data_IF_062356888602
#
_entry.id   IF_062356888602
#
_cell.length_a   1.000
_cell.length_b   1.000
_cell.length_c   1.000
_cell.angle_alpha   90.00
_cell.angle_beta   90.00
_cell.angle_gamma   90.00
#
_symmetry.space_group_name_H-M   'P 1'
#
loop_
_entity.id
_entity.type
_entity.pdbx_description
1 polymer ?
#
# COMPACT_ATOMS: atom_id res chain seq x y z
N UNK A 1 5.22 -25.70 -1.76
CA UNK A 1 5.04 -24.65 -0.78
C UNK A 1 5.51 -23.09 -1.22
N UNK A 2 4.94 -22.37 -0.82
CA UNK A 2 4.81 -20.75 -1.34
C UNK A 2 5.26 -19.72 0.02
N UNK A 3 5.68 -19.21 -0.27
CA UNK A 3 6.59 -18.01 0.94
C UNK A 3 6.77 -16.59 0.01
N UNK A 4 6.56 -15.06 1.35
CA UNK A 4 7.09 -13.86 0.33
C UNK A 4 7.88 -13.08 1.47
N UNK A 5 7.96 -12.34 0.88
CA UNK A 5 8.92 -10.84 1.50
C UNK A 5 8.30 -9.56 1.22
N UNK A 6 8.07 -9.01 1.80
CA UNK A 6 7.63 -7.98 1.58
C UNK A 6 9.32 -6.70 2.06
N UNK A 7 9.78 -6.29 0.68
CA UNK A 7 11.03 -5.63 0.70
C UNK A 7 10.72 -4.28 0.76
N UNK A 8 11.47 -3.31 2.09
CA UNK A 8 11.27 -2.14 2.33
C UNK A 8 12.52 -1.24 2.37
N UNK A 9 12.79 0.20 2.38
CA UNK A 9 14.36 0.46 2.08
C UNK A 9 14.03 0.99 3.60
N UNK A 10 15.52 1.77 4.45
CA UNK A 10 15.34 2.47 5.39
C UNK A 10 14.22 3.62 5.40
N UNK A 11 14.00 3.90 6.73
CA UNK A 11 13.25 5.53 7.00
C UNK A 11 13.61 6.27 6.06
N UNK A 12 12.86 6.78 5.28
CA UNK A 12 13.29 7.87 4.62
C UNK A 12 12.96 7.69 2.94
N UNK A 13 13.30 6.16 2.59
CA UNK A 13 13.79 5.31 1.29
C UNK A 13 12.16 5.33 0.59
N UNK A 14 11.55 5.50 -0.10
CA UNK A 14 10.92 4.85 -1.69
C UNK A 14 10.34 3.29 -1.63
N UNK A 15 11.79 2.77 -1.34
CA UNK A 15 12.58 1.83 -1.91
C UNK A 15 10.98 0.99 -1.43
N UNK A 16 10.15 -0.34 -2.04
CA UNK A 16 9.12 -0.94 -1.17
C UNK A 16 8.72 -1.87 -2.87
N UNK A 17 8.39 -3.32 -2.40
CA UNK A 17 8.34 -4.40 -3.09
C UNK A 17 7.97 -5.88 -2.41
N UNK A 18 7.42 -6.61 -3.51
CA UNK A 18 7.22 -8.14 -2.90
C UNK A 18 8.08 -9.08 -3.72
N UNK A 19 8.72 -10.59 -3.09
CA UNK A 19 9.57 -11.27 -3.57
C UNK A 19 8.68 -12.46 -2.93
N UNK A 20 8.42 -13.36 -4.11
CA UNK A 20 7.58 -14.73 -3.98
C UNK A 20 8.52 -15.80 -4.45
N UNK A 21 8.72 -16.77 -3.24
CA UNK A 21 9.36 -17.92 -3.63
C UNK A 21 8.17 -18.97 -3.67
N UNK A 22 8.39 -19.86 -4.60
CA UNK A 22 7.08 -21.16 -4.90
C UNK A 22 8.38 -22.08 -4.72
N UNK A 23 7.99 -23.58 -3.88
CA UNK A 23 8.59 -24.59 -4.02
C UNK A 23 7.90 -25.29 -4.78
N UNK A 24 8.24 -26.00 -5.96
CA UNK A 24 7.96 -26.68 -6.92
C UNK A 24 8.56 -28.32 -6.32
N UNK A 25 7.87 -29.51 -6.75
CA UNK A 25 8.07 -30.56 -5.83
C UNK A 25 9.39 -30.98 -7.18
N UNK A 26 10.41 -31.86 -6.97
CA UNK A 26 11.23 -32.58 -7.78
C UNK A 26 10.54 -33.77 -8.49
N UNK A 27 10.51 -33.83 -9.39
CA UNK A 27 9.98 -35.01 -10.67
C UNK A 27 10.94 -35.98 -11.04
N UNK A 28 10.92 -36.90 -11.40
CA UNK A 28 10.59 -38.29 -11.42
C UNK A 28 12.32 -38.15 -12.47
N UNK A 29 13.52 -38.29 -11.90
CA UNK A 29 14.57 -37.99 -12.56
C UNK A 29 15.31 -36.53 -12.38
N UNK A 30 14.56 -35.96 -11.43
CA UNK A 30 15.05 -34.62 -10.74
C UNK A 30 14.48 -34.61 -9.27
N UNK A 31 15.00 -35.26 -8.41
CA UNK A 31 14.63 -35.03 -7.22
C UNK A 31 14.45 -33.93 -6.37
N UNK A 32 15.62 -32.91 -6.06
CA UNK A 32 15.78 -31.91 -6.06
C UNK A 32 14.69 -30.99 -6.54
N UNK A 33 14.15 -30.76 -5.54
CA UNK A 33 13.33 -29.44 -5.42
C UNK A 33 13.54 -28.12 -5.93
N UNK A 34 12.54 -27.31 -6.85
CA UNK A 34 13.33 -26.25 -7.49
C UNK A 34 12.32 -25.08 -6.98
N UNK A 35 13.09 -23.50 -5.84
CA UNK A 35 12.39 -23.04 -5.64
C UNK A 35 12.23 -21.53 -6.56
N UNK A 36 11.37 -21.19 -7.34
CA UNK A 36 10.58 -19.88 -7.93
C UNK A 36 11.02 -18.71 -7.25
N UNK A 37 12.12 -17.81 -7.21
CA UNK A 37 11.89 -16.32 -7.00
C UNK A 37 11.81 -15.50 -7.86
N UNK A 38 10.20 -15.13 -7.60
CA UNK A 38 9.78 -13.88 -8.37
C UNK A 38 10.25 -12.24 -7.93
N UNK A 39 11.08 -11.47 -8.09
CA UNK A 39 11.22 -9.97 -7.08
C UNK A 39 10.52 -8.98 -7.84
N UNK A 40 10.13 -8.24 -7.52
CA UNK A 40 9.45 -6.81 -7.94
C UNK A 40 9.24 -5.99 -6.90
N UNK A 41 10.58 -5.32 -7.33
CA UNK A 41 10.95 -3.97 -5.97
C UNK A 41 10.71 -2.74 -6.99
N UNK A 42 10.43 -1.35 -6.35
CA UNK A 42 10.88 -0.07 -6.78
C UNK A 42 11.08 0.89 -6.12
N UNK A 43 11.47 1.93 -6.41
CA UNK A 43 12.24 3.16 -5.66
C UNK A 43 13.40 3.24 -5.74
N UNK A 44 14.08 2.17 -6.29
CA UNK A 44 15.65 1.84 -6.86
C UNK A 44 16.50 2.71 -7.51
N UNK A 45 17.58 2.52 -7.59
CA UNK A 45 18.00 3.70 -8.61
C UNK A 45 18.11 2.85 -10.19
N UNK A 46 18.29 3.17 -11.08
CA UNK A 46 18.51 2.53 -12.21
C UNK A 46 19.65 1.81 -12.19
N UNK A 47 20.00 0.54 -12.64
CA UNK A 47 21.28 -0.49 -12.66
C UNK A 47 20.51 -2.02 -12.29
N UNK A 48 21.81 -2.69 -11.87
CA UNK A 48 22.33 -3.99 -11.33
C UNK A 48 22.27 -3.70 -9.62
N UNK A 49 21.96 -4.33 -9.15
CA UNK A 49 21.46 -4.33 -7.86
C UNK A 49 21.89 -5.99 -7.47
N UNK A 50 23.20 -6.00 -6.14
CA UNK A 50 22.95 -7.51 -5.57
C UNK A 50 21.99 -7.63 -5.00
N UNK A 51 21.46 -8.72 -5.08
CA UNK A 51 20.44 -9.55 -4.44
C UNK A 51 20.68 -10.82 -3.42
N UNK A 52 20.26 -11.06 -2.37
CA UNK A 52 20.97 -12.28 -1.51
C UNK A 52 19.53 -12.61 -0.45
N UNK A 53 19.69 -14.21 -0.18
CA UNK A 53 18.95 -14.40 1.01
C UNK A 53 20.23 -13.77 1.88
N UNK A 54 19.55 -13.58 3.00
CA UNK A 54 20.44 -13.71 4.22
C UNK A 54 20.24 -14.79 5.18
N UNK A 55 20.73 -15.01 6.59
CA UNK A 55 20.80 -16.18 7.59
C UNK A 55 20.13 -15.69 8.55
N UNK A 56 19.31 -14.34 8.60
CA UNK A 56 18.99 -14.52 10.07
C UNK A 56 17.19 -13.35 9.43
N UNK A 57 16.07 -13.65 9.66
CA UNK A 57 14.93 -12.95 9.68
C UNK A 57 14.94 -11.90 10.39
N UNK A 58 15.43 -10.87 10.58
CA UNK A 58 15.97 -9.50 10.48
C UNK A 58 16.04 -8.58 9.78
N UNK A 59 15.00 -7.46 9.64
CA UNK A 59 15.56 -6.02 9.53
C UNK A 59 15.46 -4.94 9.58
N UNK A 60 15.91 -4.95 10.86
CA UNK A 60 16.50 -3.80 11.84
C UNK A 60 17.21 -2.63 10.37
N UNK A 61 17.15 -1.25 9.96
CA UNK A 61 17.87 -0.40 9.82
C UNK A 61 19.34 -0.36 10.32
N UNK A 62 20.37 -0.49 9.75
CA UNK A 62 20.51 -0.14 8.76
C UNK A 62 20.69 -1.98 8.08
N UNK A 63 19.85 -2.54 8.00
CA UNK A 63 20.00 -3.82 7.32
C UNK A 63 21.26 -4.89 7.68
N UNK A 64 21.87 -4.74 8.66
CA UNK A 64 23.54 -5.22 9.44
C UNK A 64 22.52 -6.20 10.13
N UNK A 65 21.36 -6.70 10.54
CA UNK A 65 20.48 -7.57 11.42
C UNK A 65 20.59 -8.27 10.99
N UNK A 66 20.45 -8.79 9.42
CA UNK A 66 19.97 -10.24 8.70
C UNK A 66 21.17 -10.91 8.83
N UNK A 67 22.31 -10.49 9.17
CA UNK A 67 23.62 -11.14 9.21
C UNK A 67 24.05 -11.35 7.69
N UNK A 68 25.18 -12.35 7.33
CA UNK A 68 25.75 -12.52 6.27
C UNK A 68 24.67 -13.21 5.20
N UNK A 69 25.29 -13.88 4.32
CA UNK A 69 24.69 -14.75 2.95
C UNK A 69 24.25 -16.26 3.57
N UNK A 70 23.35 -16.33 3.27
CA UNK A 70 22.33 -17.77 3.95
C UNK A 70 23.45 -19.05 2.85
N UNK A 71 24.15 -19.54 3.93
CA UNK A 71 24.87 -20.43 3.60
C UNK A 71 25.29 -21.65 4.63
N UNK A 72 24.29 -22.61 5.17
CA UNK A 72 24.06 -23.16 6.21
C UNK A 72 24.83 -24.96 6.39
N UNK A 73 25.47 -24.82 7.47
CA UNK A 73 25.78 -26.48 7.49
C UNK A 73 27.08 -26.36 8.17
N UNK A 74 28.03 -27.36 7.94
CA UNK A 74 29.15 -27.77 8.49
C UNK A 74 30.22 -27.11 7.51
N UNK A 75 30.10 -26.92 6.51
CA UNK A 75 31.03 -25.96 5.49
C UNK A 75 30.64 -24.56 5.42
N UNK A 76 29.61 -24.19 5.58
CA UNK A 76 28.98 -23.12 5.46
C UNK A 76 29.95 -21.55 6.02
N UNK A 77 30.05 -20.75 4.92
CA UNK A 77 30.28 -19.50 5.15
C UNK A 77 29.93 -18.29 5.09
N UNK A 78 28.88 -17.71 6.15
CA UNK A 78 28.53 -16.50 5.69
C UNK A 78 28.65 -15.01 5.56
N UNK A 79 30.09 -14.62 5.14
CA UNK A 79 31.10 -14.02 4.83
C UNK A 79 30.74 -13.89 3.10
N UNK A 80 30.21 -12.43 3.07
CA UNK A 80 29.42 -12.17 1.78
C UNK A 80 31.09 -12.25 0.58
N UNK A 81 31.45 -11.95 1.27
CA UNK A 81 32.47 -11.41 -0.15
C UNK A 81 33.60 -12.91 -0.42
N UNK A 82 33.65 -13.73 1.26
CA UNK A 82 34.65 -14.98 1.20
C UNK A 82 34.51 -16.29 0.26
N UNK A 83 33.48 -16.53 -0.23
CA UNK A 83 33.09 -17.80 -0.92
C UNK A 83 32.42 -17.60 -2.21
N UNK A 84 31.91 -16.14 -2.10
CA UNK A 84 31.08 -15.83 -3.13
C UNK A 84 31.37 -15.92 -4.86
N UNK A 85 31.10 -16.86 -5.88
CA UNK A 85 29.05 -16.51 -5.70
C UNK A 85 28.35 -18.20 -5.44
N UNK A 86 28.72 -18.89 -4.30
CA UNK A 86 28.48 -20.16 -3.77
C UNK A 86 27.80 -20.46 -2.45
N UNK A 87 27.37 -19.31 -2.55
CA UNK A 87 26.71 -19.09 -0.62
C UNK A 87 25.31 -20.15 -1.58
N UNK A 88 24.50 -20.52 -0.68
CA UNK A 88 23.11 -21.01 -1.05
C UNK A 88 21.92 -19.85 -1.33
N UNK A 89 22.12 -18.81 -0.66
CA UNK A 89 21.54 -17.71 -0.70
C UNK A 89 21.37 -16.66 -1.68
N UNK A 90 22.91 -16.94 -2.64
CA UNK A 90 23.27 -15.90 -3.65
C UNK A 90 22.46 -16.01 -5.17
N UNK A 91 21.96 -15.11 -5.16
CA UNK A 91 20.72 -15.10 -6.66
C UNK A 91 21.40 -14.01 -7.67
N UNK A 92 21.11 -13.97 -9.06
CA UNK A 92 21.51 -12.90 -9.54
C UNK A 92 20.75 -11.56 -9.61
N UNK A 93 21.87 -10.27 -9.63
CA UNK A 93 21.82 -9.00 -9.64
C UNK A 93 20.12 -8.92 -10.08
N UNK A 94 19.02 -8.23 -9.33
CA UNK A 94 18.06 -7.57 -9.37
C UNK A 94 18.30 -6.49 -10.58
N UNK A 95 17.42 -6.37 -11.52
CA UNK A 95 17.26 -5.12 -12.95
C UNK A 95 16.46 -4.17 -12.55
N UNK A 96 17.53 -3.25 -12.48
CA UNK A 96 15.83 -1.57 -12.09
C UNK A 96 16.49 -0.76 -13.73
N UNK A 97 15.20 -1.00 -13.86
CA UNK A 97 14.86 0.51 -15.53
C UNK A 97 15.06 1.46 -14.80
N UNK A 98 15.21 2.51 -16.20
CA UNK A 98 14.86 3.85 -15.70
C UNK A 98 13.64 4.41 -14.91
N UNK A 99 12.48 3.89 -14.52
CA UNK A 99 11.49 4.12 -14.05
C UNK A 99 12.12 3.53 -12.22
N UNK A 100 13.01 3.13 -12.03
CA UNK A 100 13.44 2.46 -10.64
C UNK A 100 12.89 1.14 -10.38
N UNK A 101 12.21 0.81 -10.87
CA UNK A 101 11.16 -0.61 -11.26
C UNK A 101 12.69 -2.03 -11.16
N UNK A 102 12.60 -2.77 -10.26
CA UNK A 102 13.77 -3.81 -10.27
C UNK A 102 12.52 -4.86 -10.62
N UNK A 103 13.10 -6.13 -11.21
CA UNK A 103 12.52 -7.57 -11.67
C UNK A 103 13.36 -8.59 -11.58
N UNK A 104 13.35 -9.51 -11.22
CA UNK A 104 13.52 -10.99 -11.23
C UNK A 104 12.64 -11.63 -11.50
N UNK A 105 13.01 -13.04 -12.24
CA UNK A 105 12.77 -14.11 -12.07
C UNK A 105 13.33 -14.83 -11.91
N UNK A 106 14.11 -16.49 -11.47
CA UNK A 106 15.01 -16.89 -11.32
C UNK A 106 14.57 -18.55 -10.38
N UNK A 107 14.44 -19.41 -11.26
CA UNK A 107 14.83 -20.65 -10.50
C UNK A 107 16.15 -20.79 -9.22
N UNK A 108 16.23 -21.36 -8.83
CA UNK A 108 17.17 -21.94 -7.88
C UNK A 108 16.96 -23.04 -7.23
N UNK A 109 17.92 -24.20 -7.27
CA UNK A 109 18.20 -25.82 -6.46
C UNK A 109 18.79 -25.50 -5.02
N UNK A 110 19.53 -24.44 -4.96
CA UNK A 110 20.57 -23.91 -3.74
C UNK A 110 19.32 -24.44 -2.34
N UNK A 111 18.43 -23.78 -2.40
CA UNK A 111 17.75 -23.69 -1.23
C UNK A 111 16.20 -24.60 -1.11
N UNK A 112 15.48 -24.45 -0.13
CA UNK A 112 14.38 -25.13 -0.04
C UNK A 112 13.77 -24.84 1.08
N UNK A 113 12.33 -24.48 0.32
CA UNK A 113 10.66 -24.00 1.67
C UNK A 113 10.21 -25.12 2.75
N UNK A 114 10.25 -26.71 1.81
CA UNK A 114 10.71 -27.35 2.88
C UNK A 114 11.40 -27.51 4.14
N UNK A 115 11.09 -28.20 5.22
CA UNK A 115 12.18 -28.85 6.16
C UNK A 115 13.39 -29.55 5.48
N UNK A 116 14.39 -29.07 5.79
CA UNK A 116 15.69 -29.75 5.68
C UNK A 116 17.05 -28.91 5.50
N UNK A 117 18.17 -29.50 5.42
CA UNK A 117 19.49 -28.67 5.64
C UNK A 117 19.78 -27.34 4.55
N UNK A 118 18.94 -27.42 3.58
CA UNK A 118 19.28 -26.17 3.11
C UNK A 118 17.65 -25.60 2.97
N UNK A 119 17.32 -25.84 3.78
CA UNK A 119 15.74 -24.68 4.22
C UNK A 119 16.00 -23.69 4.67
N UNK A 120 15.58 -22.60 4.35
CA UNK A 120 15.80 -20.98 4.61
C UNK A 120 14.62 -20.34 5.76
N UNK A 121 14.19 -21.64 6.33
CA UNK A 121 12.98 -21.49 7.51
C UNK A 121 13.88 -22.26 8.65
N UNK A 122 14.88 -22.16 9.04
CA UNK A 122 15.73 -22.92 10.15
C UNK A 122 15.66 -21.91 11.23
N UNK A 123 16.01 -22.57 12.14
CA UNK A 123 15.29 -21.61 13.45
C UNK A 123 16.01 -20.59 13.88
N UNK A 124 16.63 -19.43 12.86
CA UNK A 124 16.90 -17.91 12.82
C UNK A 124 15.76 -17.19 11.82
N UNK A 125 15.03 -18.29 10.77
CA UNK A 125 14.70 -17.83 9.40
C UNK A 125 15.62 -16.89 8.74
N UNK A 126 15.14 -16.73 7.83
CA UNK A 126 16.01 -15.54 6.51
C UNK A 126 15.15 -14.45 6.05
N UNK A 127 15.64 -13.59 5.23
CA UNK A 127 15.75 -12.37 4.64
C UNK A 127 16.15 -12.23 3.54
N UNK A 128 14.98 -11.59 2.87
CA UNK A 128 16.20 -10.95 1.35
C UNK A 128 17.04 -9.55 1.63
N UNK A 129 17.41 -9.24 1.28
CA UNK A 129 18.09 -8.03 0.89
C UNK A 129 19.12 -7.85 -0.19
N UNK A 130 18.59 -6.40 -0.77
CA UNK A 130 18.54 -5.60 -2.03
C UNK A 130 19.93 -4.47 -1.76
N UNK A 131 21.09 -4.50 -2.49
CA UNK A 131 22.17 -3.95 -2.10
C UNK A 131 22.26 -2.87 -2.82
N UNK A 132 23.19 -1.79 -2.35
CA UNK A 132 23.54 -0.76 -3.65
C UNK A 132 24.08 -0.64 -5.06
N UNK A 133 24.89 -1.24 -4.93
CA UNK A 133 26.00 -1.98 -5.55
C UNK A 133 25.59 -3.08 -6.35
N UNK A 134 26.25 -2.91 -8.02
CA UNK A 134 26.28 -4.62 -8.48
C UNK A 134 27.16 -5.62 -7.68
N UNK A 135 26.50 -6.58 -7.81
CA UNK A 135 27.15 -8.29 -7.48
C UNK A 135 27.88 -8.24 -8.18
N UNK A 136 29.06 -8.69 -8.38
CA UNK A 136 30.36 -8.86 -8.91
C UNK A 136 30.68 -9.91 -9.60
N UNK A 137 29.89 -11.20 -8.69
CA UNK A 137 29.96 -12.50 -8.68
C UNK A 137 31.42 -13.03 -8.47
N UNK A 138 32.35 -12.57 -7.63
CA UNK A 138 33.76 -12.75 -7.35
C UNK A 138 33.41 -12.45 -6.10
N UNK A 139 34.77 -13.88 -5.24
CA UNK A 139 35.74 -13.16 -4.02
C UNK A 139 36.64 -12.07 -3.91
N UNK A 140 36.19 -11.60 -2.86
CA UNK A 140 37.68 -10.40 -2.22
C UNK A 140 37.32 -10.37 -1.06
N UNK A 141 38.02 -9.73 -0.41
CA UNK A 141 38.46 -9.45 1.39
C UNK A 141 37.32 -9.45 2.17
N UNK A 142 36.96 -9.67 3.07
CA UNK A 142 35.71 -9.00 4.09
C UNK A 142 35.51 -7.86 4.06
N UNK A 143 34.33 -7.45 3.07
CA UNK A 143 33.81 -6.23 3.57
C UNK A 143 34.22 -5.14 2.41
N UNK A 144 34.70 -6.03 1.31
CA UNK A 144 35.33 -5.12 0.05
C UNK A 144 34.29 -4.66 -1.05
N UNK A 145 33.14 -5.47 -0.54
CA UNK A 145 31.81 -4.99 -1.21
C UNK A 145 31.51 -5.44 -2.80
N UNK A 146 32.11 -6.71 -2.89
CA UNK A 146 32.39 -7.11 -4.33
C UNK A 146 30.85 -7.74 -4.38
N UNK A 147 29.96 -8.34 -3.40
CA UNK A 147 28.72 -8.79 -3.27
C UNK A 147 27.95 -7.45 -3.14
N UNK A 148 27.79 -6.80 -3.84
CA UNK A 148 27.15 -6.02 -3.42
C UNK A 148 27.02 -4.36 -2.99
N UNK A 149 27.45 -4.42 -1.68
CA UNK A 149 28.12 -3.63 -0.74
C UNK A 149 26.92 -2.90 0.05
N UNK A 150 26.78 -1.73 -0.05
CA UNK A 150 25.77 -1.53 1.14
C UNK A 150 24.64 -1.71 0.84
N UNK A 151 23.64 -2.37 2.05
CA UNK A 151 22.28 -2.78 2.07
C UNK A 151 21.18 -1.81 1.77
N UNK A 152 20.07 -1.63 0.81
CA UNK A 152 19.55 -0.96 0.65
C UNK A 152 17.76 -0.90 0.99
N UNK A 153 17.54 -2.05 0.89
CA UNK A 153 15.91 -2.71 1.38
C UNK A 153 16.48 -4.18 1.55
N UNK A 154 15.66 -4.54 2.74
CA UNK A 154 15.25 -5.74 3.65
C UNK A 154 13.61 -6.39 3.61
N UNK A 155 13.66 -7.58 3.95
CA UNK A 155 12.26 -8.10 3.79
C UNK A 155 12.68 -9.38 4.35
N UNK A 156 11.74 -9.74 5.87
CA UNK A 156 12.13 -10.92 6.37
C UNK A 156 10.56 -11.76 5.41
N UNK A 157 11.69 -12.69 5.28
CA UNK A 157 10.91 -14.36 4.49
C UNK A 157 9.79 -14.96 5.78
N UNK A 158 8.62 -15.12 4.86
CA UNK A 158 7.47 -15.64 5.67
C UNK A 158 7.21 -16.72 4.63
N UNK A 159 6.16 -18.18 5.38
CA UNK A 159 5.66 -18.54 4.58
C UNK A 159 4.16 -18.47 4.71
N UNK A 160 3.11 -18.48 3.50
CA UNK A 160 1.95 -18.31 2.94
C UNK A 160 1.15 -18.90 3.92
N UNK A 161 0.03 -17.82 4.37
CA UNK A 161 -0.85 -18.17 5.75
C UNK A 161 -0.30 -18.02 7.38
N UNK A 162 1.31 -17.39 7.36
CA UNK A 162 1.59 -17.09 8.60
C UNK A 162 1.50 -15.82 8.36
N UNK A 163 0.75 -14.87 9.57
CA UNK A 163 0.37 -13.59 9.62
C UNK A 163 1.73 -12.85 9.67
N UNK A 164 1.63 -12.16 8.04
CA UNK A 164 2.99 -11.14 7.76
C UNK A 164 2.45 -10.21 9.28
N UNK A 165 3.29 -10.24 10.09
CA UNK A 165 3.30 -9.10 11.10
C UNK A 165 3.82 -7.94 9.93
N UNK A 166 2.97 -7.20 9.24
CA UNK A 166 2.90 -5.92 9.18
C UNK A 166 2.32 -5.66 10.34
N UNK A 167 3.54 -5.35 11.13
CA UNK A 167 2.93 -3.80 11.66
C UNK A 167 2.94 -2.52 11.31
N UNK A 168 0.54 -2.53 10.68
CA UNK A 168 0.75 -1.49 10.14
C UNK A 168 1.33 -0.35 10.68
N UNK A 169 2.29 0.73 10.18
CA UNK A 169 2.62 1.87 10.82
C UNK A 169 1.54 2.49 11.46
N UNK A 170 1.17 2.55 12.76
CA UNK A 170 0.27 3.29 12.90
C UNK A 170 -0.12 4.74 13.54
N UNK A 171 -0.09 5.61 13.14
CA UNK A 171 0.10 7.00 12.84
C UNK A 171 -1.58 7.61 13.96
N UNK A 172 -1.08 8.11 15.35
CA UNK A 172 -2.29 8.93 16.09
C UNK A 172 -2.23 9.98 15.54
N UNK A 173 -3.51 10.36 15.43
CA UNK A 173 -4.13 12.20 15.24
C UNK A 173 -4.40 12.08 16.46
N UNK A 174 -3.58 14.12 16.61
CA UNK A 174 -4.02 14.44 17.99
C UNK A 174 -4.55 15.75 18.00
N UNK A 175 -4.80 16.30 16.71
CA UNK A 175 -5.21 17.83 16.24
C UNK A 175 -5.92 17.71 14.87
N UNK A 176 -7.37 18.43 15.57
CA UNK A 176 -8.45 18.49 14.61
C UNK A 176 -7.90 19.75 13.39
N UNK A 177 -7.23 20.33 13.70
CA UNK A 177 -6.18 21.62 12.96
C UNK A 177 -5.93 21.04 11.73
N UNK A 178 -6.34 21.89 10.24
CA UNK A 178 -5.74 21.38 9.27
C UNK A 178 -4.22 21.74 8.98
N UNK A 179 -3.14 21.52 9.37
CA UNK A 179 -1.79 21.73 8.73
C UNK A 179 -0.97 20.35 7.90
N UNK A 180 -0.28 20.83 7.19
CA UNK A 180 0.96 19.94 6.63
C UNK A 180 1.97 19.17 7.50
N UNK A 181 2.46 17.97 6.86
CA UNK A 181 3.57 17.32 7.83
C UNK A 181 4.90 18.28 7.73
N UNK A 182 5.11 18.32 8.16
CA UNK A 182 6.36 19.31 8.21
C UNK A 182 7.77 18.49 7.80
N UNK A 183 7.67 17.46 7.69
CA UNK A 183 8.84 16.43 6.78
C UNK A 183 8.10 15.05 6.70
N UNK A 184 7.54 15.09 5.25
CA UNK A 184 6.91 13.68 5.06
C UNK A 184 7.91 12.67 4.88
N UNK A 185 7.56 11.44 5.33
CA UNK A 185 8.63 10.53 5.15
C UNK A 185 9.22 9.91 6.30
N UNK A 186 9.71 10.85 7.06
CA UNK A 186 10.74 11.11 8.29
C UNK A 186 10.42 9.97 9.38
N UNK A 187 9.26 9.36 9.66
CA UNK A 187 8.66 8.35 10.64
C UNK A 187 8.07 8.94 11.62
N UNK A 188 7.87 10.57 11.73
CA UNK A 188 6.90 11.27 12.40
C UNK A 188 6.01 11.88 12.02
N UNK A 189 5.07 11.92 12.40
CA UNK A 189 3.65 12.91 11.91
C UNK A 189 3.83 14.12 13.00
N UNK A 190 4.33 14.76 12.38
CA UNK A 190 4.06 16.33 13.24
C UNK A 190 4.50 17.61 12.04
N UNK A 191 2.98 18.53 12.60
CA UNK A 191 2.90 20.01 11.75
C UNK A 191 3.95 21.07 11.93
N UNK A 192 5.12 20.41 12.86
CA UNK A 192 6.41 21.26 13.26
C UNK A 192 7.56 20.56 13.91
N UNK A 193 8.76 20.34 13.50
CA UNK A 193 9.88 19.63 13.93
C UNK A 193 9.67 19.49 15.19
N UNK A 194 9.60 18.39 16.52
CA UNK A 194 9.35 18.43 17.46
C UNK A 194 7.98 18.94 18.34
N UNK A 195 7.27 19.92 17.31
CA UNK A 195 6.20 19.87 18.19
C UNK A 195 4.98 19.21 18.42
N UNK A 196 5.03 17.90 17.89
CA UNK A 196 4.18 16.47 18.42
C UNK A 196 3.04 17.19 18.24
N UNK A 197 2.48 17.99 17.72
CA UNK A 197 1.02 18.07 16.84
C UNK A 197 0.62 17.14 15.41
N UNK A 198 -0.24 15.90 15.81
CA UNK A 198 -0.55 15.48 14.02
C UNK A 198 -1.73 15.71 13.25
N UNK A 199 -1.84 15.95 12.57
CA UNK A 199 -3.09 16.61 12.01
C UNK A 199 -3.39 15.72 11.14
N UNK A 200 -4.61 15.01 10.54
CA UNK A 200 -5.18 13.93 9.91
C UNK A 200 -4.54 14.28 8.69
N UNK A 201 -4.42 15.26 8.02
CA UNK A 201 -3.67 15.81 6.79
C UNK A 201 -2.24 15.07 7.25
N UNK A 202 -1.36 15.80 7.95
CA UNK A 202 -0.24 15.16 8.49
C UNK A 202 -0.04 13.93 8.26
N UNK A 203 -1.07 13.38 9.07
CA UNK A 203 -1.04 11.47 9.33
C UNK A 203 -1.07 11.18 7.38
N UNK A 204 -1.76 11.53 7.20
CA UNK A 204 -1.95 11.30 5.35
C UNK A 204 -0.40 11.73 4.41
N UNK A 205 -0.55 12.68 4.77
CA UNK A 205 1.24 12.53 4.19
C UNK A 205 2.39 12.42 4.44
N UNK A 206 2.75 11.35 5.73
CA UNK A 206 3.78 10.91 6.01
C UNK A 206 2.85 9.56 6.04
N UNK A 207 1.97 8.97 5.95
CA UNK A 207 1.42 7.47 5.35
C UNK A 207 1.75 7.62 3.75
N UNK A 208 1.39 8.26 2.86
CA UNK A 208 1.86 8.36 1.74
C UNK A 208 3.30 8.67 1.25
N UNK A 209 4.45 9.01 1.97
CA UNK A 209 5.30 9.29 1.77
C UNK A 209 6.42 8.15 2.55
N UNK A 210 5.62 6.67 3.42
CA UNK A 210 6.31 6.01 3.18
C UNK A 210 5.76 4.71 2.62
N UNK A 211 6.39 3.40 2.76
CA UNK A 211 5.98 2.57 2.16
C UNK A 211 4.83 1.79 2.94
N UNK A 212 4.45 0.80 2.15
CA UNK A 212 2.88 -0.73 2.90
C UNK A 212 2.61 0.06 3.37
N UNK A 213 1.35 -0.70 4.26
CA UNK A 213 -0.19 -0.65 4.80
C UNK A 213 0.10 0.27 6.00
N UNK A 214 -0.53 1.33 6.23
CA UNK A 214 -0.20 1.91 7.39
C UNK A 214 -1.65 1.81 8.39
N UNK A 215 -1.85 2.44 9.27
CA UNK A 215 -2.99 2.47 10.35
C UNK A 215 -3.15 3.98 10.67
N UNK A 216 -3.83 5.22 10.57
CA UNK A 216 -4.33 6.26 10.75
C UNK A 216 -5.36 6.10 12.18
N UNK A 217 -4.97 6.11 13.15
CA UNK A 217 -6.09 6.04 14.09
C UNK A 217 -6.59 7.74 14.28
N UNK A 218 -7.96 7.75 14.19
CA UNK A 218 -8.40 8.74 14.13
C UNK A 218 -9.67 9.07 15.53
N UNK A 219 -9.14 9.95 16.39
CA UNK A 219 -10.24 10.05 17.31
C UNK A 219 -11.64 10.87 17.59
N UNK A 220 -12.28 10.92 18.29
CA UNK A 220 -13.69 11.84 18.31
C UNK A 220 -12.83 13.77 18.11
N UNK A 221 -13.54 13.92 16.97
CA UNK A 221 -13.49 15.06 16.45
C UNK A 221 -13.90 15.56 15.36
N UNK A 222 -14.33 16.95 14.76
CA UNK A 222 -14.53 17.80 14.22
C UNK A 222 -13.05 18.13 13.45
N UNK A 223 -12.35 17.51 12.31
CA UNK A 223 -11.69 17.48 11.26
C UNK A 223 -11.83 18.44 9.65
N UNK A 224 -11.82 19.48 9.86
CA UNK A 224 -12.31 20.50 9.33
C UNK A 224 -11.21 20.73 7.81
N UNK A 225 -11.23 20.26 7.03
CA UNK A 225 -10.24 20.61 5.90
C UNK A 225 -10.32 21.78 5.31
N UNK A 226 -9.24 22.82 5.42
CA UNK A 226 -9.05 24.46 4.66
C UNK A 226 -8.12 24.22 3.66
N UNK A 227 -7.01 23.37 3.78
CA UNK A 227 -6.10 23.51 2.76
C UNK A 227 -6.36 22.62 1.11
N UNK A 228 -7.75 22.46 1.11
CA UNK A 228 -8.10 21.24 -0.02
C UNK A 228 -8.20 20.10 0.40
N UNK A 229 -8.35 19.17 -0.51
CA UNK A 229 -8.78 17.42 -0.20
C UNK A 229 -7.47 16.86 -0.15
N UNK A 230 -7.80 15.42 0.51
CA UNK A 230 -6.57 14.61 1.36
C UNK A 230 -6.39 13.60 0.00
N UNK A 231 -5.12 13.63 -0.49
CA UNK A 231 -4.77 13.06 -1.80
C UNK A 231 -4.11 11.52 -0.77
N UNK A 232 -4.69 10.43 -1.43
CA UNK A 232 -4.28 8.83 -0.95
C UNK A 232 -3.55 8.45 -2.00
N UNK A 233 -2.26 7.88 -2.16
CA UNK A 233 -1.64 7.29 -2.80
C UNK A 233 -0.91 5.90 -2.67
N UNK A 234 -0.81 5.92 -1.33
CA UNK A 234 -0.84 4.50 -0.63
C UNK A 234 -1.53 3.81 0.20
N UNK A 235 -1.69 2.52 0.70
CA UNK A 235 -2.72 1.85 1.16
C UNK A 235 -2.44 2.16 2.56
N UNK A 236 -3.71 2.45 3.04
CA UNK A 236 -3.88 2.62 4.65
C UNK A 236 -5.66 3.11 5.15
N UNK A 237 -5.22 2.00 6.21
CA UNK A 237 -6.49 2.25 7.01
C UNK A 237 -7.08 3.57 7.65
N UNK A 238 -8.03 4.22 8.22
CA UNK A 238 -8.37 5.30 8.34
C UNK A 238 -9.67 4.87 9.39
N UNK A 239 -8.93 4.97 11.02
CA UNK A 239 -9.82 4.30 11.90
C UNK A 239 -10.51 5.29 12.79
N UNK A 240 -11.78 5.67 12.72
CA UNK A 240 -11.98 6.63 13.69
C UNK A 240 -13.37 5.77 14.73
N UNK A 241 -13.09 6.34 15.89
CA UNK A 241 -13.86 6.31 17.14
C UNK A 241 -14.79 5.40 17.03
N UNK A 242 -15.93 6.17 16.04
CA UNK A 242 -17.17 5.66 15.42
C UNK A 242 -18.00 6.70 14.41
N UNK A 243 -18.56 6.63 13.77
CA UNK A 243 -18.84 7.44 12.67
C UNK A 243 -20.02 8.65 13.70
N UNK A 244 -20.38 8.56 14.22
CA UNK A 244 -20.75 9.78 14.78
C UNK A 244 -20.13 11.21 15.80
N UNK A 245 -18.68 10.60 15.68
CA UNK A 245 -17.93 10.99 16.65
C UNK A 245 -16.98 11.59 15.80
N UNK A 246 -16.33 10.68 14.79
CA UNK A 246 -14.88 10.86 14.19
C UNK A 246 -15.39 11.79 12.92
N UNK A 247 -15.44 13.13 12.44
CA UNK A 247 -16.38 13.63 11.23
C UNK A 247 -15.06 14.55 10.27
N UNK A 248 -14.89 13.96 9.35
CA UNK A 248 -14.26 14.59 8.71
C UNK A 248 -15.03 15.41 7.49
N UNK A 249 -14.64 17.09 7.85
CA UNK A 249 -15.69 17.80 7.31
C UNK A 249 -14.77 19.07 6.29
N UNK A 250 -15.94 18.89 5.07
CA UNK A 250 -14.88 19.97 3.81
C UNK A 250 -15.30 21.42 4.60
N UNK A 251 -14.07 22.13 4.90
CA UNK A 251 -14.29 24.14 5.52
C UNK A 251 -13.82 24.57 4.70
N UNK A 252 -13.29 24.37 3.24
CA UNK A 252 -13.08 25.33 2.14
C UNK A 252 -13.59 26.82 1.87
N UNK A 253 -13.99 27.68 3.05
CA UNK A 253 -14.26 28.82 3.34
C UNK A 253 -15.89 29.07 1.86
N UNK A 254 -16.20 28.45 1.81
CA UNK A 254 -17.26 28.84 0.30
C UNK A 254 -16.50 28.50 -1.36
N UNK A 255 -14.95 27.98 -1.14
CA UNK A 255 -14.20 27.46 -2.13
C UNK A 255 -15.24 26.15 -2.15
N UNK A 256 -15.36 25.39 -3.61
CA UNK A 256 -15.71 23.94 -3.45
C UNK A 256 -14.20 22.95 -3.08
N UNK A 257 -14.58 22.02 -2.78
CA UNK A 257 -13.45 21.30 -2.84
C UNK A 257 -14.14 19.71 -2.30
N UNK A 258 -13.13 18.77 -3.28
CA UNK A 258 -13.37 17.48 -2.66
C UNK A 258 -12.63 16.88 -1.07
N UNK A 259 -13.34 15.98 -0.28
CA UNK A 259 -12.69 15.82 0.98
C UNK A 259 -11.44 14.79 0.60
N UNK A 260 -11.40 13.63 0.17
CA UNK A 260 -10.97 12.42 -0.56
C UNK A 260 -10.58 12.14 -1.84
N UNK A 261 -9.40 12.23 -2.20
CA UNK A 261 -9.07 11.70 -3.64
C UNK A 261 -8.13 10.23 -3.62
N UNK A 262 -8.34 8.87 -3.95
CA UNK A 262 -7.91 7.88 -3.68
C UNK A 262 -7.18 7.70 -5.19
N UNK A 263 -6.12 7.44 -5.59
CA UNK A 263 -5.25 7.64 -6.46
C UNK A 263 -5.20 6.08 -6.99
N UNK A 264 -4.89 6.05 -8.21
CA UNK A 264 -5.43 5.10 -9.23
C UNK A 264 -3.97 4.08 -8.84
N UNK A 265 -3.67 2.48 -8.51
CA UNK A 265 -2.09 2.42 -8.20
C UNK A 265 -1.29 2.56 -9.38
N UNK A 266 0.05 2.39 -9.01
CA UNK A 266 0.94 2.43 -10.48
C UNK A 266 1.03 1.50 -11.21
N UNK A 267 1.06 2.01 -12.06
CA UNK A 267 1.01 0.74 -13.51
C UNK A 267 2.00 -0.27 -13.78
N UNK A 268 1.34 -1.35 -12.94
CA UNK A 268 2.68 -2.44 -12.83
C UNK A 268 1.91 -3.26 -11.60
N UNK A 269 1.63 -2.36 -10.81
CA UNK A 269 1.71 -3.22 -9.48
C UNK A 269 0.15 -4.23 -9.37
N UNK A 270 0.70 -5.14 -8.91
CA UNK A 270 -0.52 -6.09 -8.93
C UNK A 270 -1.16 -5.96 -7.20
N UNK A 271 -0.35 -5.39 -6.19
CA UNK A 271 -1.16 -4.58 -5.03
C UNK A 271 -1.72 -3.62 -5.36
N UNK A 272 -2.72 -3.25 -5.11
CA UNK A 272 -3.48 -1.72 -5.39
C UNK A 272 -3.51 -1.31 -4.24
N UNK A 273 -3.18 0.16 -4.57
CA UNK A 273 -3.29 1.09 -3.20
C UNK A 273 -5.07 0.48 -2.73
N UNK A 274 -4.89 0.75 -1.33
CA UNK A 274 -6.19 0.45 -0.95
C UNK A 274 -6.16 1.39 0.50
N UNK A 275 -7.47 2.06 0.02
CA UNK A 275 -8.55 2.53 1.41
C UNK A 275 -9.23 1.85 1.91
N UNK A 276 -9.07 1.58 3.51
CA UNK A 276 -10.06 1.78 4.85
C UNK A 276 -10.51 2.49 5.20
N UNK A 277 -11.81 3.27 5.33
CA UNK A 277 -12.29 3.80 6.12
C UNK A 277 -13.54 3.21 7.44
N UNK A 278 -13.02 2.89 8.51
CA UNK A 278 -13.93 2.42 9.61
C UNK A 278 -14.19 3.77 10.51
N UNK A 279 -15.60 3.45 11.14
CA UNK A 279 -15.90 4.51 11.89
C UNK A 279 -15.70 5.65 11.68
N UNK A 280 -15.87 6.48 10.61
CA UNK A 280 -15.83 7.84 9.92
C UNK A 280 -17.29 8.30 9.68
N UNK A 281 -17.39 9.50 9.57
CA UNK A 281 -18.76 10.42 8.81
C UNK A 281 -17.42 11.42 7.53
N UNK A 282 -17.47 11.39 6.66
CA UNK A 282 -17.55 11.91 5.67
C UNK A 282 -18.13 12.84 4.71
N UNK A 283 -18.26 14.59 5.21
CA UNK A 283 -19.68 15.30 4.20
C UNK A 283 -18.61 16.68 4.37
N UNK A 284 -19.81 17.33 3.56
CA UNK A 284 -19.62 18.78 3.21
C UNK A 284 -18.34 18.84 1.66
N UNK A 285 -18.75 17.75 1.38
CA UNK A 285 -17.52 17.76 0.25
C UNK A 285 -18.68 18.31 -1.02
N UNK A 286 -17.67 19.61 -1.85
CA UNK A 286 -18.36 20.16 -2.71
C UNK A 286 -17.31 19.97 -4.16
N UNK A 287 -17.59 18.77 -5.05
CA UNK A 287 -16.73 18.75 -5.95
C UNK A 287 -17.18 19.60 -7.25
N UNK A 288 -16.46 20.30 -7.73
CA UNK A 288 -16.61 21.22 -9.03
C UNK A 288 -16.25 20.72 -10.27
N UNK A 289 -17.17 20.96 -11.77
CA UNK A 289 -17.09 20.52 -12.50
C UNK A 289 -15.67 21.81 -13.16
N UNK A 290 -14.74 21.23 -13.49
CA UNK A 290 -13.89 21.06 -14.73
C UNK A 290 -13.81 19.82 -15.51
N UNK A 291 -13.60 18.99 -14.36
CA UNK A 291 -13.39 17.60 -14.82
C UNK A 291 -14.13 16.66 -13.76
N UNK A 292 -14.13 17.32 -12.47
CA UNK A 292 -14.27 16.23 -11.60
C UNK A 292 -15.97 15.26 -10.86
N UNK A 293 -15.34 13.89 -10.76
CA UNK A 293 -16.21 13.42 -10.37
C UNK A 293 -16.13 12.98 -8.89
N UNK A 294 -17.29 12.61 -7.98
CA UNK A 294 -17.26 12.92 -6.38
C UNK A 294 -16.85 13.41 -5.32
N UNK A 295 -18.25 14.09 -4.99
CA UNK A 295 -18.35 15.30 -4.06
C UNK A 295 -17.76 15.02 -3.05
N UNK A 296 -17.79 14.21 -2.14
CA UNK A 296 -17.00 13.87 -1.23
C UNK A 296 -15.57 12.85 -1.24
N UNK A 297 -16.01 11.82 -2.54
CA UNK A 297 -14.54 10.63 -2.48
C UNK A 297 -14.12 10.97 -3.81
N UNK A 298 -13.69 11.10 -4.00
CA UNK A 298 -12.67 10.20 -5.49
C UNK A 298 -12.40 8.88 -5.20
N UNK A 299 -12.55 7.93 -5.93
CA UNK A 299 -11.90 6.72 -6.10
C UNK A 299 -11.54 6.09 -7.40
N UNK A 300 -10.51 5.72 -7.43
CA UNK A 300 -9.49 5.37 -8.51
C UNK A 300 -8.58 3.92 -8.16
N UNK A 301 -9.03 3.76 -7.30
CA UNK A 301 -8.44 2.19 -6.44
C UNK A 301 -9.38 1.14 -5.58
N UNK A 302 -8.66 0.32 -4.46
CA UNK A 302 -9.93 0.13 -3.38
C UNK A 302 -9.90 0.74 -2.78
N UNK A 303 -11.50 1.02 -2.41
CA UNK A 303 -12.35 1.76 -1.22
C UNK A 303 -13.30 1.07 -0.54
N UNK A 304 -12.81 0.34 0.67
CA UNK A 304 -13.48 -0.48 1.69
C UNK A 304 -14.44 1.04 2.73
N UNK A 305 -15.50 1.24 3.16
CA UNK A 305 -16.40 1.69 3.76
C UNK A 305 -16.50 0.75 4.68
N UNK A 306 -16.67 0.84 6.03
CA UNK A 306 -16.93 -0.06 7.40
C UNK A 306 -17.59 0.59 8.34
N UNK A 307 -19.22 0.61 8.84
CA UNK A 307 -19.60 1.34 9.82
C UNK A 307 -19.32 2.87 9.85
N UNK A 308 -19.19 3.37 8.42
CA UNK A 308 -19.07 4.78 7.78
C UNK A 308 -19.69 5.20 7.61
N UNK A 309 -20.22 6.43 7.44
CA UNK A 309 -21.43 7.60 6.87
C UNK A 309 -20.69 8.34 6.21
N UNK A 310 -20.91 8.65 4.50
CA UNK A 310 -21.07 9.56 3.27
C UNK A 310 -22.59 10.48 3.53
N UNK A 311 -21.95 11.94 3.56
CA UNK A 311 -23.21 12.70 3.87
C UNK A 311 -23.14 14.22 3.06
N UNK A 312 -23.97 14.82 2.87
CA UNK A 312 -24.64 15.90 2.83
C UNK A 312 -23.45 16.15 1.56
N UNK A 313 -22.42 16.20 0.72
CA UNK A 313 -21.65 15.92 -0.22
C UNK A 313 -22.72 16.25 -1.85
N UNK A 314 -21.97 17.13 -2.53
CA UNK A 314 -22.17 17.69 -3.84
C UNK A 314 -21.26 17.84 -4.63
N UNK A 315 -21.87 16.68 -6.10
CA UNK A 315 -20.79 17.07 -7.41
C UNK A 315 -21.60 17.65 -8.45
N UNK A 316 -21.27 18.03 -8.95
CA UNK A 316 -20.88 18.94 -10.67
C UNK A 316 -21.28 18.03 -11.73
N UNK A 317 -21.05 17.15 -11.27
CA UNK A 317 -20.77 16.12 -12.46
C UNK A 317 -21.02 14.85 -12.25
N UNK A 318 -20.64 14.14 -11.53
CA UNK A 318 -21.19 12.60 -11.27
C UNK A 318 -20.76 12.57 -9.64
N UNK A 319 -21.43 11.14 -8.91
CA UNK A 319 -21.06 10.82 -7.53
C UNK A 319 -20.90 11.85 -6.65
N UNK A 320 -22.20 12.13 -5.95
CA UNK A 320 -22.67 13.93 -5.27
C UNK A 320 -21.70 13.09 -4.10
N UNK A 321 -21.26 11.93 -3.68
CA UNK A 321 -20.92 11.94 -2.03
C UNK A 321 -19.88 10.54 -2.60
N UNK A 322 -20.07 9.67 -3.64
CA UNK A 322 -18.47 8.73 -4.08
C UNK A 322 -18.90 8.69 -5.56
N UNK A 323 -17.53 8.89 -5.91
CA UNK A 323 -17.44 8.57 -7.46
C UNK A 323 -16.44 7.31 -7.31
N UNK A 324 -16.65 6.59 -8.46
CA UNK A 324 -15.44 4.98 -7.90
C UNK A 324 -15.35 4.75 -9.69
N UNK A 325 -14.11 5.45 -10.13
CA UNK A 325 -13.93 5.59 -11.39
C UNK A 325 -12.60 4.67 -11.69
N UNK A 326 -12.34 3.90 -12.89
CA UNK A 326 -11.20 3.71 -13.67
C UNK A 326 -10.93 1.91 -13.26
N UNK A 327 -10.11 1.56 -14.11
CA UNK A 327 -9.82 0.03 -14.19
C UNK A 327 -9.02 -0.60 -12.92
N UNK A 328 -8.96 0.11 -11.88
CA UNK A 328 -8.65 -0.58 -10.95
C UNK A 328 -9.86 0.11 -9.79
N UNK A 329 -10.26 0.39 -9.64
CA UNK A 329 -11.80 0.77 -8.83
C UNK A 329 -12.45 -0.09 -8.52
N UNK A 330 -12.33 -0.39 -6.82
CA UNK A 330 -13.90 -0.92 -6.35
C UNK A 330 -14.26 -0.04 -5.30
N UNK A 331 -15.61 -0.52 -4.72
CA UNK A 331 -15.77 0.35 -3.65
C UNK A 331 -16.86 -1.35 -3.39
N UNK A 332 -16.54 -1.24 -1.92
CA UNK A 332 -16.79 -2.23 -1.52
C UNK A 332 -17.58 -1.18 0.22
N UNK A 333 -19.30 -1.15 0.45
CA UNK A 333 -19.68 -0.85 1.72
C UNK A 333 -19.93 -1.86 2.44
N UNK A 334 -19.68 -1.99 3.84
CA UNK A 334 -20.66 -3.22 4.59
C UNK A 334 -21.06 -2.19 6.31
N UNK A 335 -22.28 -2.45 6.54
CA UNK A 335 -22.44 -1.59 7.49
C UNK A 335 -22.75 -0.32 7.80
N UNK A 336 -22.55 0.37 6.26
CA UNK A 336 -22.66 2.18 5.83
C UNK A 336 -23.48 2.71 5.48
N UNK A 337 -23.85 3.85 5.74
CA UNK A 337 -24.78 5.10 4.90
C UNK A 337 -24.19 5.86 4.10
N UNK A 338 -25.24 5.95 2.96
CA UNK A 338 -24.04 7.05 1.99
C UNK A 338 -26.02 7.74 1.60
N UNK A 339 -25.50 9.00 2.65
CA UNK A 339 -26.99 9.64 2.76
C UNK A 339 -26.77 11.42 2.15
N UNK A 340 -28.25 12.26 1.79
CA UNK A 340 -28.31 13.15 1.48
C UNK A 340 -27.02 13.98 0.17
N UNK A 341 -26.31 13.02 -0.50
CA UNK A 341 -25.26 13.68 -1.19
C UNK A 341 -26.13 14.02 -2.86
N UNK A 342 -26.14 14.91 -3.40
CA UNK A 342 -26.47 15.63 -4.41
C UNK A 342 -25.39 15.17 -5.80
N UNK A 343 -25.65 14.86 -6.51
CA UNK A 343 -25.44 14.81 -8.17
C UNK A 343 -25.59 16.07 -9.40
N UNK A 344 -25.79 17.36 -8.57
CA UNK A 344 -26.51 18.45 -9.91
C UNK A 344 -25.55 19.36 -10.30
N UNK A 345 -25.25 18.75 -11.88
CA UNK A 345 -24.83 19.75 -12.80
C UNK A 345 -25.66 20.97 -12.68
N UNK A 346 -24.93 22.16 -13.06
CA UNK A 346 -25.74 23.98 -13.29
C UNK A 346 -26.86 23.53 -14.43
N UNK A 347 -26.91 22.56 -15.47
CA UNK A 347 -27.58 22.45 -16.28
C UNK A 347 -29.01 21.75 -15.67
N UNK A 348 -28.87 21.11 -14.53
CA UNK A 348 -29.92 20.06 -14.37
C UNK A 348 -30.25 18.58 -14.49
N UNK A 349 -29.36 18.57 -15.72
CA UNK A 349 -29.69 17.47 -16.77
C UNK A 349 -28.68 16.28 -16.78
N UNK A 350 -27.32 16.92 -16.42
CA UNK A 350 -26.11 15.99 -16.59
C UNK A 350 -26.12 15.23 -15.57
N UNK A 351 -26.40 15.42 -14.27
CA UNK A 351 -25.83 14.45 -13.08
C UNK A 351 -26.50 13.33 -12.98
N UNK A 352 -25.23 12.39 -12.27
CA UNK A 352 -25.05 10.94 -12.06
C UNK A 352 -24.84 10.32 -11.25
N UNK A 353 -25.63 9.46 -10.44
CA UNK A 353 -25.45 8.92 -8.81
C UNK A 353 -25.07 9.84 -8.22
N UNK A 354 -26.17 10.34 -7.34
CA UNK A 354 -26.46 11.33 -6.32
C UNK A 354 -25.54 10.93 -5.18
N UNK A 355 -26.00 9.84 -4.93
CA UNK A 355 -25.14 9.03 -3.72
C UNK A 355 -23.67 8.35 -4.56
N UNK A 356 -23.71 7.40 -5.20
CA UNK A 356 -22.98 7.12 -5.58
C UNK A 356 -22.77 6.58 -7.44
N UNK A 357 -21.52 7.11 -8.03
CA UNK A 357 -21.17 6.71 -9.44
C UNK A 357 -19.91 5.34 -9.36
N UNK A 358 -20.81 4.84 -10.15
CA UNK A 358 -19.31 3.14 -10.44
C UNK A 358 -19.59 3.14 -11.91
N UNK A 359 -18.70 3.04 -12.69
CA UNK A 359 -18.47 3.35 -13.77
C UNK A 359 -16.92 2.85 -14.24
N UNK A 360 -16.62 2.26 -15.70
CA UNK A 360 -15.57 1.62 -16.61
C UNK A 360 -14.81 0.31 -15.90
N UNK A 361 -15.73 -0.39 -15.77
CA UNK A 361 -15.70 -1.81 -14.61
C UNK A 361 -14.83 -1.82 -13.32
N UNK A 362 -15.18 -0.35 -12.66
CA UNK A 362 -15.43 -0.79 -10.87
C UNK A 362 -16.54 -1.27 -10.72
N UNK A 363 -15.86 -2.64 -9.74
CA UNK A 363 -16.79 -3.51 -9.19
C UNK A 363 -17.35 -2.52 -7.68
N UNK A 364 -18.64 -2.83 -7.61
CA UNK A 364 -19.47 -2.01 -5.96
C UNK A 364 -19.99 -3.10 -5.55
N UNK A 365 -19.86 -3.36 -4.13
CA UNK A 365 -20.34 -4.43 -3.41
C UNK A 365 -20.87 -3.52 -2.47
N UNK A 366 -22.39 -3.88 -2.17
CA UNK A 366 -22.91 -2.91 -1.27
C UNK A 366 -23.65 -4.28 -0.10
N UNK A 367 -22.82 -4.34 1.23
CA UNK A 367 -23.45 -5.80 2.40
C UNK A 367 -24.20 -4.72 3.33
N UNK A 368 -25.10 -5.27 4.25
CA UNK A 368 -25.84 -4.68 5.35
C UNK A 368 -25.99 -2.48 5.42
N UNK A 369 -25.84 -2.24 4.16
CA UNK A 369 -25.69 -0.72 4.16
C UNK A 369 -26.69 0.20 3.69
N UNK A 370 -27.01 1.30 3.86
CA UNK A 370 -28.23 1.41 3.75
C UNK A 370 -27.52 3.44 2.51
N UNK A 371 -28.10 3.04 1.22
CA UNK A 371 -27.74 4.36 0.25
C UNK A 371 -29.48 5.19 0.08
N UNK A 372 -30.03 6.42 0.58
CA UNK A 372 -30.91 7.26 1.22
C UNK A 372 -30.63 8.57 0.85
N UNK A 373 -31.60 9.33 0.90
CA UNK A 373 -32.18 11.04 0.22
C UNK A 373 -30.80 11.58 -0.41
N UNK A 374 -30.55 10.59 -1.67
CA UNK A 374 -29.62 10.83 -2.80
C UNK A 374 -30.04 11.90 -3.75
N UNK A 375 -29.44 12.15 -4.63
CA UNK A 375 -30.11 13.75 -5.35
C UNK A 375 -29.16 13.27 -7.15
N UNK A 376 -30.24 13.21 -7.93
CA UNK A 376 -29.07 13.55 -9.67
C UNK A 376 -30.37 13.55 -10.22
N UNK A 377 -30.18 13.52 -11.30
CA UNK A 377 -30.84 13.23 -12.72
C UNK A 377 -31.16 12.23 -13.46
N UNK A 378 -29.80 10.95 -12.77
CA UNK A 378 -30.07 9.57 -13.15
C UNK A 378 -29.23 8.76 -12.42
N UNK A 379 -30.03 8.11 -11.33
CA UNK A 379 -29.51 7.36 -10.73
C UNK A 379 -28.90 7.94 -8.86
N UNK A 380 -30.52 8.61 -8.42
CA UNK A 380 -30.17 9.23 -6.92
C UNK A 380 -29.26 9.00 -5.96
N UNK A 381 -29.89 7.10 -5.86
CA UNK A 381 -29.18 6.45 -4.84
C UNK A 381 -27.59 5.94 -5.89
N UNK A 382 -27.56 5.29 -6.67
CA UNK A 382 -26.95 4.26 -7.13
C UNK A 382 -26.62 4.68 -9.12
N UNK A 383 -26.10 5.02 -9.41
CA UNK A 383 -25.45 4.95 -10.98
C UNK A 383 -24.42 4.34 -11.06
N UNK A 384 -24.51 3.03 -11.80
CA UNK A 384 -23.82 1.84 -12.01
C UNK A 384 -23.54 1.48 -13.49
N UNK A 385 -22.43 1.16 -13.92
CA UNK A 385 -22.42 0.66 -15.49
C UNK A 385 -20.94 -0.30 -15.92
N UNK A 386 -21.13 -1.03 -16.49
CA UNK A 386 -19.87 -1.91 -16.68
C UNK A 386 -20.01 -3.38 -16.19
N UNK A 387 -19.03 -4.46 -15.91
CA UNK A 387 -19.41 -5.56 -15.37
C UNK A 387 -19.27 -4.99 -13.65
N UNK A 388 -19.65 -3.78 -13.42
CA UNK A 388 -20.46 -3.53 -11.84
C UNK A 388 -21.49 -4.21 -12.11
N UNK A 389 -21.70 -5.35 -11.32
CA UNK A 389 -22.99 -6.48 -11.17
C UNK A 389 -23.05 -5.80 -9.38
N UNK A 390 -24.21 -4.91 -8.87
CA UNK A 390 -24.39 -4.68 -7.47
C UNK A 390 -24.68 -5.79 -6.78
N UNK A 391 -23.74 -6.77 -6.31
CA UNK A 391 -24.12 -7.69 -5.42
C UNK A 391 -24.58 -6.97 -3.99
N UNK A 392 -26.37 -6.74 -4.02
CA UNK A 392 -26.80 -6.09 -2.93
C UNK A 392 -26.81 -7.52 -1.82
N UNK A 393 -26.17 -8.07 -0.54
CA UNK A 393 -26.53 -9.29 0.34
C UNK A 393 -27.02 -8.22 1.40
N UNK A 394 -28.44 -8.50 2.06
CA UNK A 394 -29.06 -8.10 3.28
C UNK A 394 -28.85 -8.79 4.30
#
# INVERSE_FOLDING_TARGET
MTASALVRGAPGSRIVGKVWLVQLEGKRGQPTPTVMVDARIRGLVPGRHGFHIHENASCQAPFRSAGGHFDPGPAGNSDPDANHPYHLGDLPNLRVNAQGVGRLEHPTTRITLSEGPTSIFDSNGSAIVVHLNEDQGITGPSGSGVSGGPRVACGVIKRDGEPEEEEDRKVAVNSTVDQVDATPGDGTCETAAGGGECTLRAAIQETNALAGPNEVTVPAGTYGLTLGELYVDDTVAIIGTGAAETIVNGAFGGVPGRILEIAPPPPGAADATSVRLSGVTVQAGAGVAVVGQGGAILNAATLTLDHSVIRNSRSEGAGGGIASTGPAARLTLTNSVVTGNSALAPDFRSGLGGGIYAVNSAALTIINSVITENRSSSGGGVFARGLATPAVFD
#
